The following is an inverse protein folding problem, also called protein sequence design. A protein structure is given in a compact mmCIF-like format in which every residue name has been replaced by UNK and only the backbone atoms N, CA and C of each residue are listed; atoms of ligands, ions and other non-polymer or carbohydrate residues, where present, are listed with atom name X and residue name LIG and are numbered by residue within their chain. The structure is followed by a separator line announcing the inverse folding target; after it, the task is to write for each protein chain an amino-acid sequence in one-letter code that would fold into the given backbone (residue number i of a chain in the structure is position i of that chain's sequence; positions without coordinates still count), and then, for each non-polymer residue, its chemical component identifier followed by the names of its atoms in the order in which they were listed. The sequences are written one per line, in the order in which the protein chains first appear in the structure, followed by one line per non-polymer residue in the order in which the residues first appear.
data_IF_265073400016
#
_entry.id   IF_265073400016
#
_cell.length_a   1.000
_cell.length_b   1.000
_cell.length_c   1.000
_cell.angle_alpha   90.00
_cell.angle_beta   90.00
_cell.angle_gamma   90.00
#
_symmetry.space_group_name_H-M   'P 1'
#
loop_
_entity.id
_entity.type
_entity.pdbx_description
1 polymer ?
#
# COMPACT_ATOMS: atom_id res chain seq x y z
N UNK A 1 1.65 38.23 -12.90
CA UNK A 1 2.03 37.76 -12.00
C UNK A 1 0.91 36.30 -11.23
N UNK A 2 1.35 35.38 -10.90
CA UNK A 2 0.82 34.09 -10.71
C UNK A 2 0.12 34.51 -9.15
N UNK A 3 -1.06 34.26 -8.99
CA UNK A 3 -1.08 34.04 -7.81
C UNK A 3 -0.53 32.58 -6.60
N UNK A 4 -0.57 33.19 -5.76
CA UNK A 4 0.16 32.05 -4.94
C UNK A 4 -0.75 31.05 -4.10
N UNK A 5 -0.29 29.43 -4.21
CA UNK A 5 -1.22 28.25 -3.96
C UNK A 5 -1.98 28.91 -3.02
N UNK A 6 -2.00 29.19 -1.76
CA UNK A 6 -2.59 29.03 -0.42
C UNK A 6 -3.51 30.88 -0.75
N UNK A 7 -3.25 32.26 -1.70
CA UNK A 7 -4.13 32.83 -1.72
C UNK A 7 -5.55 32.52 -2.37
N UNK A 8 -5.25 31.29 -3.10
CA UNK A 8 -6.10 30.43 -4.26
C UNK A 8 -6.41 29.33 -3.05
N UNK A 9 -6.08 29.14 -1.86
CA UNK A 9 -6.54 27.66 -1.29
C UNK A 9 -7.91 28.76 -0.81
N UNK A 10 -7.42 29.85 -0.25
CA UNK A 10 -8.19 30.61 0.97
C UNK A 10 -9.46 31.37 0.19
N UNK A 11 -9.20 32.16 -0.83
CA UNK A 11 -11.03 32.44 -1.96
C UNK A 11 -11.19 31.41 -2.13
N UNK A 12 -11.15 30.18 -2.24
CA UNK A 12 -11.62 28.63 -2.76
C UNK A 12 -12.63 28.52 -1.79
N UNK A 13 -11.86 28.35 -0.13
CA UNK A 13 -12.51 28.34 0.68
C UNK A 13 -13.73 29.27 1.38
N UNK A 14 -13.61 30.55 1.15
CA UNK A 14 -14.07 31.30 1.43
C UNK A 14 -15.36 31.33 0.51
N UNK A 15 -15.64 30.91 -0.75
CA UNK A 15 -16.38 30.74 -2.10
C UNK A 15 -17.61 29.54 -0.82
N UNK A 16 -16.90 28.83 -0.29
CA UNK A 16 -17.73 27.04 0.22
C UNK A 16 -17.81 27.84 1.22
N UNK A 17 -17.70 28.45 2.29
CA UNK A 17 -18.11 28.62 3.43
C UNK A 17 -17.37 27.86 4.40
N UNK A 18 -16.20 27.41 4.10
CA UNK A 18 -15.37 26.55 4.75
C UNK A 18 -14.35 27.03 5.56
N UNK A 19 -14.69 27.55 6.91
CA UNK A 19 -13.69 28.12 7.85
C UNK A 19 -12.52 27.01 8.01
N UNK A 20 -11.27 27.65 8.58
CA UNK A 20 -9.76 27.18 8.80
C UNK A 20 -9.20 27.06 7.27
N UNK A 21 -9.17 27.62 6.57
CA UNK A 21 -8.47 27.43 5.12
C UNK A 21 -6.97 26.96 5.20
N UNK A 22 -6.40 26.83 6.13
CA UNK A 22 -5.11 26.38 6.41
C UNK A 22 -4.87 24.80 6.91
N UNK A 23 -6.42 23.92 6.80
CA UNK A 23 -5.98 22.89 7.08
C UNK A 23 -6.31 21.72 5.59
N UNK A 24 -6.71 22.74 4.28
CA UNK A 24 -6.91 22.11 3.10
C UNK A 24 -6.04 22.64 2.30
N UNK A 25 -5.93 21.38 1.50
CA UNK A 25 -5.10 21.80 0.04
C UNK A 25 -6.29 21.37 -1.10
N UNK A 26 -5.80 21.50 -2.47
CA UNK A 26 -5.87 21.71 -3.66
C UNK A 26 -5.65 19.72 -3.62
N UNK A 27 -6.33 19.02 -4.18
CA UNK A 27 -6.64 17.96 -4.96
C UNK A 27 -6.69 17.71 -6.32
N UNK A 28 -5.92 17.24 -6.96
CA UNK A 28 -6.42 16.34 -8.36
C UNK A 28 -6.52 15.04 -8.15
N UNK A 29 -7.46 14.56 -8.84
CA UNK A 29 -7.97 13.43 -8.79
C UNK A 29 -8.28 12.60 -10.57
N UNK A 30 -7.24 11.60 -11.13
CA UNK A 30 -7.57 11.53 -12.08
C UNK A 30 -8.28 10.13 -12.00
N UNK A 31 -9.30 10.15 -12.29
CA UNK A 31 -10.19 8.67 -12.24
C UNK A 31 -9.98 7.34 -12.97
N UNK A 32 -9.11 7.82 -14.36
CA UNK A 32 -9.24 7.10 -15.80
C UNK A 32 -8.15 5.93 -14.78
N UNK A 33 -6.94 7.27 -14.14
CA UNK A 33 -5.28 6.26 -13.86
C UNK A 33 -5.54 5.88 -12.15
N UNK A 34 -6.75 6.18 -11.39
CA UNK A 34 -6.55 5.98 -10.12
C UNK A 34 -5.87 7.07 -9.30
N UNK A 35 -5.33 7.88 -9.42
CA UNK A 35 -4.28 8.63 -8.59
C UNK A 35 -5.02 9.97 -7.90
N UNK A 36 -4.64 10.00 -7.08
CA UNK A 36 -4.89 11.31 -6.33
C UNK A 36 -3.69 11.82 -5.99
N UNK A 37 -3.44 13.10 -6.35
CA UNK A 37 -2.07 13.97 -5.80
C UNK A 37 -2.53 15.43 -5.60
N UNK A 38 -1.70 16.12 -4.68
CA UNK A 38 -2.29 17.30 -4.21
C UNK A 38 -0.94 18.13 -4.70
N UNK A 39 -1.48 19.25 -5.45
CA UNK A 39 -1.24 20.05 -5.45
C UNK A 39 0.01 21.18 -4.78
N UNK A 40 1.15 21.17 -5.27
CA UNK A 40 1.84 22.14 -4.91
C UNK A 40 2.62 23.04 -5.52
N UNK A 41 3.81 23.40 -5.03
CA UNK A 41 4.46 24.66 -5.86
C UNK A 41 5.42 23.89 -6.88
N UNK A 42 5.72 22.45 -7.04
CA UNK A 42 6.31 21.91 -7.96
C UNK A 42 5.62 21.73 -9.03
N UNK A 43 4.33 20.95 -8.64
CA UNK A 43 3.26 20.48 -9.81
C UNK A 43 2.48 21.47 -10.72
N UNK A 44 2.08 22.57 -9.03
CA UNK A 44 1.01 23.21 -9.73
C UNK A 44 1.26 23.93 -11.27
N UNK A 45 2.11 23.67 -12.11
CA UNK A 45 2.07 24.06 -13.85
C UNK A 45 1.74 23.21 -14.45
N UNK A 46 1.82 21.98 -13.99
CA UNK A 46 1.55 20.41 -14.80
C UNK A 46 -0.19 20.40 -14.77
N UNK A 47 -0.76 21.24 -14.60
CA UNK A 47 -2.38 20.86 -13.99
C UNK A 47 -3.52 21.18 -15.46
N UNK A 48 -2.99 20.54 -16.37
CA UNK A 48 -3.91 20.81 -17.33
C UNK A 48 -5.11 20.23 -17.73
N UNK A 49 -5.97 20.64 -17.76
CA UNK A 49 -7.64 20.34 -18.09
C UNK A 49 -7.90 19.58 -16.65
N UNK A 50 -7.61 19.26 -15.32
CA UNK A 50 -8.29 18.45 -14.73
C UNK A 50 -8.90 19.25 -13.72
N UNK A 51 -10.46 18.23 -13.25
CA UNK A 51 -11.06 18.97 -12.19
C UNK A 51 -10.27 19.01 -10.72
N UNK A 52 -10.11 20.26 -9.86
CA UNK A 52 -9.72 20.58 -8.49
C UNK A 52 -10.53 20.11 -8.17
N UNK A 53 -10.58 19.66 -6.29
CA UNK A 53 -10.69 19.31 -5.28
C UNK A 53 -10.23 20.41 -3.91
N UNK A 54 -11.00 21.20 -3.30
CA UNK A 54 -10.75 21.30 -1.98
C UNK A 54 -11.14 20.19 -0.98
N UNK A 55 -10.13 19.31 -0.34
CA UNK A 55 -10.10 18.19 0.81
C UNK A 55 -8.59 18.89 1.61
N UNK A 56 -8.85 17.57 2.48
CA UNK A 56 -7.82 18.53 3.88
C UNK A 56 -6.31 17.92 3.39
N UNK A 57 -5.67 18.75 4.23
CA UNK A 57 -4.27 18.74 3.78
C UNK A 57 -3.74 17.20 4.20
N UNK A 58 -2.23 16.87 3.56
CA UNK A 58 -2.23 15.13 4.13
C UNK A 58 -2.28 14.87 5.34
N UNK A 59 -1.62 15.29 5.92
CA UNK A 59 -1.49 15.10 7.38
C UNK A 59 -3.13 14.87 8.31
N UNK A 60 -4.03 15.75 7.59
CA UNK A 60 -5.14 15.54 8.61
C UNK A 60 -6.19 14.91 8.21
N UNK A 61 -5.99 14.95 6.87
CA UNK A 61 -6.86 13.60 5.82
C UNK A 61 -5.95 12.21 6.31
N UNK A 62 -5.12 12.32 6.85
CA UNK A 62 -4.27 10.77 7.09
C UNK A 62 -4.83 10.27 8.39
N UNK A 63 -4.77 11.13 9.14
CA UNK A 63 -5.73 11.36 10.65
C UNK A 63 -6.86 10.78 10.89
N UNK A 64 -7.81 11.60 9.82
CA UNK A 64 -9.09 11.70 9.67
C UNK A 64 -9.43 9.94 8.73
N UNK A 65 -8.40 9.31 7.94
CA UNK A 65 -8.83 8.11 7.44
C UNK A 65 -8.48 7.44 8.52
N UNK A 66 -7.13 7.24 8.91
CA UNK A 66 -6.69 6.28 10.39
C UNK A 66 -7.79 6.14 11.53
N UNK A 67 -7.83 7.55 12.05
CA UNK A 67 -9.26 7.23 12.66
C UNK A 67 -10.70 6.17 12.28
N UNK A 68 -10.86 7.09 11.06
CA UNK A 68 -12.23 5.82 10.85
C UNK A 68 -11.66 4.68 10.55
N UNK A 69 -10.84 4.12 9.79
CA UNK A 69 -10.35 2.84 9.55
C UNK A 69 -10.03 2.32 11.02
N UNK A 70 -9.39 2.43 12.31
CA UNK A 70 -9.47 2.50 13.40
C UNK A 70 -10.41 2.50 14.30
N UNK A 71 -11.89 3.12 13.83
CA UNK A 71 -12.84 2.88 14.86
C UNK A 71 -13.66 1.73 13.72
N UNK A 72 -13.61 1.38 12.77
CA UNK A 72 -14.86 0.75 11.80
C UNK A 72 -13.02 0.24 10.83
N UNK A 73 -12.57 -0.85 10.82
CA UNK A 73 -11.59 -1.59 9.92
C UNK A 73 -12.79 -2.48 8.99
N UNK A 74 -13.86 -2.19 8.66
CA UNK A 74 -14.30 -2.92 7.45
C UNK A 74 -14.96 -1.47 6.39
N UNK A 75 -14.54 -0.48 7.03
CA UNK A 75 -15.40 0.90 6.00
C UNK A 75 -14.26 1.43 5.35
N UNK A 76 -14.34 -0.18 3.85
CA UNK A 76 -13.96 -0.04 3.04
C UNK A 76 -13.56 1.18 1.94
N UNK A 77 -14.73 2.15 2.02
CA UNK A 77 -14.23 3.41 1.60
C UNK A 77 -13.69 4.70 2.02
N UNK A 78 -13.24 4.03 3.18
CA UNK A 78 -11.78 4.96 3.89
C UNK A 78 -10.82 4.06 3.28
N UNK A 79 -10.44 2.54 3.38
CA UNK A 79 -9.71 1.95 3.13
C UNK A 79 -8.87 2.02 1.14
N UNK A 80 -9.87 2.25 0.85
CA UNK A 80 -9.74 2.61 -0.75
C UNK A 80 -9.23 3.83 -0.98
N UNK A 81 -9.71 4.77 -0.32
CA UNK A 81 -9.29 6.37 -0.30
C UNK A 81 -8.08 6.30 0.11
N UNK A 82 -7.34 5.48 1.32
CA UNK A 82 -6.28 5.41 1.74
C UNK A 82 -5.29 4.94 0.49
N UNK A 83 -5.42 4.02 0.27
CA UNK A 83 -5.08 3.15 -0.96
C UNK A 83 -4.43 4.40 -2.04
N UNK A 84 -5.92 5.27 -2.28
CA UNK A 84 -5.85 6.28 -3.42
C UNK A 84 -4.68 7.25 -3.22
N UNK A 85 -4.76 7.89 -1.98
CA UNK A 85 -3.86 8.69 -1.72
C UNK A 85 -2.33 8.32 -1.14
N UNK A 86 -2.34 7.07 -0.98
CA UNK A 86 -0.87 6.89 -0.63
C UNK A 86 -0.13 6.56 -1.49
N UNK A 87 -0.38 6.70 -2.95
CA UNK A 87 0.54 6.87 -4.16
C UNK A 87 1.14 8.43 -4.13
N UNK A 88 0.28 9.22 -3.95
CA UNK A 88 0.91 10.70 -3.85
C UNK A 88 2.05 10.48 -2.91
N UNK A 89 2.81 11.91 -2.82
CA UNK A 89 4.65 11.91 -2.57
C UNK A 89 3.83 12.68 -0.98
N UNK A 90 3.23 13.51 -0.92
CA UNK A 90 3.20 13.94 0.24
C UNK A 90 2.51 13.11 1.24
N UNK A 91 1.12 12.90 0.39
CA UNK A 91 0.59 12.13 1.54
C UNK A 91 1.20 11.11 2.04
N UNK A 92 2.35 10.15 1.02
CA UNK A 92 3.08 8.99 1.35
C UNK A 92 3.97 10.05 2.81
N UNK A 93 4.71 10.78 2.69
CA UNK A 93 5.44 11.43 3.68
C UNK A 93 4.68 11.65 4.52
N UNK A 94 3.66 12.35 4.66
CA UNK A 94 3.00 12.38 5.71
C UNK A 94 2.63 11.20 6.72
N UNK A 95 2.01 9.80 5.94
CA UNK A 95 1.87 8.50 6.47
C UNK A 95 3.43 8.57 7.54
N UNK A 96 4.59 8.74 6.91
CA UNK A 96 5.58 8.11 6.77
C UNK A 96 5.94 9.24 8.24
N UNK A 97 5.53 9.97 8.48
CA UNK A 97 6.17 11.03 9.26
C UNK A 97 5.08 10.22 10.95
N UNK A 98 4.09 9.66 11.13
CA UNK A 98 3.15 9.18 11.85
C UNK A 98 3.58 7.49 12.42
N UNK A 99 4.56 6.96 11.69
CA UNK A 99 5.52 5.79 11.72
C UNK A 99 4.46 4.92 12.15
N UNK A 100 3.42 5.28 11.25
CA UNK A 100 2.10 4.04 11.31
C UNK A 100 2.29 2.88 10.40
N UNK A 101 3.10 2.16 9.75
CA UNK A 101 3.32 0.82 9.38
C UNK A 101 2.82 -0.46 10.23
N UNK A 102 3.12 -0.44 11.50
CA UNK A 102 2.74 -1.33 12.51
C UNK A 102 1.11 -1.39 12.70
N UNK A 103 0.87 -0.08 12.65
CA UNK A 103 -0.90 0.15 12.84
C UNK A 103 -1.41 -0.65 11.16
N UNK A 104 -0.62 -0.30 9.93
CA UNK A 104 -1.14 -1.25 8.94
C UNK A 104 -1.06 -2.42 9.11
N UNK A 105 -0.37 -2.94 9.06
CA UNK A 105 0.10 -4.37 9.52
C UNK A 105 -0.77 -5.16 10.71
N UNK A 106 -1.09 -4.64 11.90
CA UNK A 106 -1.79 -5.08 12.66
C UNK A 106 -3.76 -4.92 12.10
N UNK A 107 -3.97 -3.94 11.68
CA UNK A 107 -5.19 -3.76 10.82
C UNK A 107 -5.25 -4.75 9.57
N UNK A 108 -4.69 -4.64 9.11
CA UNK A 108 -5.04 -5.71 7.87
C UNK A 108 -4.66 -7.37 8.15
N UNK A 109 -4.32 -7.37 9.31
CA UNK A 109 -3.58 -9.07 10.31
C UNK A 109 -4.94 -9.35 10.87
N UNK A 110 -5.88 -8.17 11.51
CA UNK A 110 -7.41 -8.54 12.36
C UNK A 110 -8.35 -8.48 10.99
N UNK A 111 -8.04 -8.04 10.05
CA UNK A 111 -9.11 -7.58 8.84
C UNK A 111 -9.89 -8.96 8.53
N UNK A 112 -10.66 -9.65 8.35
CA UNK A 112 -11.27 -11.26 7.89
C UNK A 112 -12.15 -10.88 6.28
N UNK A 113 -12.27 -9.51 5.59
CA UNK A 113 -12.76 -8.92 4.46
C UNK A 113 -11.80 -9.09 3.11
N UNK A 114 -11.45 -10.19 2.49
CA UNK A 114 -10.79 -10.33 1.43
C UNK A 114 -10.86 -9.15 0.71
N UNK A 115 -11.28 -8.20 0.29
CA UNK A 115 -11.40 -7.13 -0.69
C UNK A 115 -10.64 -5.94 -0.06
N UNK A 116 -11.05 -5.87 1.70
CA UNK A 116 -10.08 -4.67 2.43
C UNK A 116 -8.46 -4.95 2.85
N UNK A 117 -8.35 -6.58 2.80
CA UNK A 117 -7.18 -7.26 3.25
C UNK A 117 -6.61 -6.92 1.71
N UNK A 118 -6.68 -7.17 0.82
CA UNK A 118 -6.07 -6.22 -1.02
C UNK A 118 -6.05 -5.26 -1.33
N UNK A 119 -6.44 -4.15 -0.46
CA UNK A 119 -6.19 -2.69 -0.58
C UNK A 119 -5.00 -2.78 0.94
N UNK A 120 -5.20 -3.12 1.58
CA UNK A 120 -4.23 -2.97 2.69
C UNK A 120 -2.94 -3.86 2.56
N UNK A 121 -2.88 -4.74 1.35
CA UNK A 121 -1.52 -5.18 0.81
C UNK A 121 -1.23 -4.14 -0.42
N UNK A 122 -1.88 -4.09 -1.10
CA UNK A 122 -1.32 -2.91 -2.26
C UNK A 122 -0.89 -1.49 -1.34
N UNK A 123 -1.43 -1.19 -0.21
CA UNK A 123 -0.87 -0.05 0.63
C UNK A 123 0.45 -0.29 1.33
N UNK A 124 0.55 -1.55 1.89
CA UNK A 124 1.64 -1.94 2.10
C UNK A 124 3.03 -2.26 1.11
N UNK A 125 2.20 -2.66 -0.39
CA UNK A 125 3.32 -3.07 -1.29
C UNK A 125 4.38 -1.67 -1.52
N UNK A 126 3.47 -0.28 -1.30
CA UNK A 126 3.84 1.03 -1.57
C UNK A 126 4.40 1.69 -1.13
N UNK A 127 4.24 1.31 0.68
CA UNK A 127 4.79 1.96 1.61
C UNK A 127 6.06 1.24 1.65
N UNK A 128 6.19 0.13 1.32
CA UNK A 128 7.57 -0.75 1.46
C UNK A 128 8.52 -0.57 0.25
N UNK A 129 8.12 0.12 -0.63
CA UNK A 129 8.98 0.65 -1.86
C UNK A 129 9.39 1.75 -1.76
N UNK A 130 8.74 2.63 -1.05
CA UNK A 130 9.09 4.26 -0.52
C UNK A 130 9.82 4.07 0.74
N UNK A 131 9.04 3.23 1.41
CA UNK A 131 10.24 3.59 2.97
C UNK A 131 10.78 2.00 2.92
N UNK A 132 11.63 1.49 3.89
CA UNK A 132 12.23 1.25 5.30
C UNK A 132 10.78 0.52 6.51
N UNK A 133 10.54 -0.71 5.94
CA UNK A 133 9.52 -0.90 6.68
C UNK A 133 10.49 -1.73 8.17
N UNK A 134 10.60 -1.13 9.61
CA UNK A 134 11.17 -1.84 10.33
C UNK A 134 11.09 -3.29 10.60
N UNK A 135 12.26 -4.47 10.51
CA UNK A 135 11.91 -5.26 10.08
C UNK A 135 11.02 -6.20 11.69
N UNK A 136 11.43 -5.51 12.35
CA UNK A 136 10.72 -5.72 14.52
C UNK A 136 8.98 -5.91 14.01
N UNK A 137 8.24 -5.10 12.80
CA UNK A 137 6.98 -5.07 12.65
C UNK A 137 6.86 -5.88 11.65
N UNK A 138 7.28 -6.90 10.98
CA UNK A 138 7.40 -7.55 10.39
C UNK A 138 7.08 -9.30 11.47
N UNK A 139 5.95 -9.48 11.67
CA UNK A 139 6.06 -9.95 13.06
C UNK A 139 5.72 -11.98 12.54
N UNK A 140 5.73 -12.83 12.76
CA UNK A 140 5.34 -14.44 12.35
C UNK A 140 3.75 -14.04 12.18
N UNK A 141 3.01 -13.51 13.27
CA UNK A 141 1.73 -13.55 12.85
C UNK A 141 1.35 -12.89 11.61
N UNK A 142 1.74 -11.88 11.41
CA UNK A 142 1.44 -11.23 10.07
C UNK A 142 2.21 -12.35 9.06
N UNK A 143 3.10 -12.94 8.78
CA UNK A 143 3.54 -13.86 7.82
C UNK A 143 2.50 -15.26 8.09
N UNK A 144 1.96 -16.19 9.08
CA UNK A 144 0.98 -16.73 9.11
C UNK A 144 -0.42 -16.61 8.30
N UNK A 145 -0.66 -14.52 8.82
CA UNK A 145 -2.13 -14.69 7.93
C UNK A 145 -1.77 -14.20 6.31
N UNK A 146 -0.58 -13.84 6.15
CA UNK A 146 -0.19 -13.93 4.32
C UNK A 146 -0.64 -15.12 4.01
N UNK A 147 0.47 -16.19 4.64
CA UNK A 147 0.24 -17.40 4.59
C UNK A 147 -0.85 -18.52 4.34
N UNK A 148 -1.51 -18.37 5.41
CA UNK A 148 -2.78 -19.56 5.53
C UNK A 148 -3.67 -18.59 4.20
N UNK A 149 -3.58 -17.49 3.05
CA UNK A 149 -4.44 -17.08 2.44
C UNK A 149 -3.76 -17.58 0.86
N UNK A 150 -2.34 -18.44 0.84
CA UNK A 150 -2.08 -18.92 0.33
C UNK A 150 -1.85 -20.54 -0.18
N UNK A 151 -3.21 -21.43 0.18
CA UNK A 151 -3.12 -22.43 0.24
C UNK A 151 -3.59 -23.32 -1.24
N UNK A 152 -3.43 -23.88 -1.72
CA UNK A 152 -4.03 -24.18 -2.96
C UNK A 152 -5.22 -24.93 -3.19
N UNK A 153 -5.60 -24.70 -2.06
CA UNK A 153 -7.25 -25.26 -2.27
C UNK A 153 -8.04 -23.45 -2.42
N UNK A 154 -7.84 -22.38 -2.10
CA UNK A 154 -8.44 -21.35 -2.54
C UNK A 154 -8.18 -21.07 -3.47
N UNK A 155 -9.58 -20.49 -4.55
CA UNK A 155 -9.42 -19.57 -5.91
C UNK A 155 -7.87 -18.68 -6.12
N UNK A 156 -7.72 -18.66 -7.17
CA UNK A 156 -7.03 -17.75 -8.07
C UNK A 156 -7.38 -16.38 -7.50
N UNK A 157 -6.99 -15.41 -7.25
CA UNK A 157 -7.11 -13.99 -6.57
C UNK A 157 -6.70 -13.00 -6.97
N UNK A 158 -7.10 -11.35 -7.51
CA UNK A 158 -5.97 -10.13 -7.44
C UNK A 158 -5.20 -10.45 -6.30
N UNK A 159 -6.20 -10.95 -5.17
CA UNK A 159 -5.68 -10.63 -3.08
C UNK A 159 -4.34 -11.87 -3.19
N UNK A 160 -4.56 -13.06 -4.09
CA UNK A 160 -3.01 -14.30 -3.59
C UNK A 160 -1.93 -13.35 -4.59
N UNK A 161 -2.13 -13.10 -5.96
CA UNK A 161 -1.12 -12.24 -6.71
C UNK A 161 -0.84 -11.35 -5.46
N UNK A 162 -0.89 -10.15 -4.82
CA UNK A 162 -0.54 -9.34 -4.34
C UNK A 162 0.21 -9.76 -2.88
N UNK A 163 -0.08 -11.20 -2.29
CA UNK A 163 0.37 -11.74 -1.34
C UNK A 163 1.74 -12.20 -2.24
N UNK A 164 1.83 -12.76 -3.36
CA UNK A 164 3.08 -13.28 -3.27
C UNK A 164 4.11 -12.58 -4.22
N UNK A 165 3.22 -11.18 -4.56
CA UNK A 165 4.69 -9.97 -4.66
C UNK A 165 5.44 -9.08 -3.66
N UNK A 166 4.06 -9.09 -2.72
CA UNK A 166 4.42 -8.64 -1.27
C UNK A 166 5.72 -9.57 -0.31
N UNK A 167 5.28 -10.87 -0.26
CA UNK A 167 6.65 -11.53 0.30
C UNK A 167 7.52 -11.71 -0.54
N UNK A 168 7.89 -11.80 -2.65
CA UNK A 168 8.85 -11.63 -2.87
C UNK A 168 9.89 -10.15 -2.58
N UNK A 169 8.98 -9.30 -2.63
CA UNK A 169 9.68 -7.57 -2.18
C UNK A 169 10.08 -7.83 -0.83
N UNK A 170 9.73 -8.31 0.19
CA UNK A 170 10.17 -8.62 1.82
C UNK A 170 11.30 -9.46 1.48
N UNK A 171 11.41 -10.37 1.02
CA UNK A 171 12.72 -11.43 0.71
C UNK A 171 14.09 -10.91 0.80
N UNK A 172 13.33 -9.96 -0.90
CA UNK A 172 14.56 -9.20 -1.75
C UNK A 172 15.35 -7.76 -0.62
N UNK A 173 14.52 -7.16 0.52
CA UNK A 173 14.77 -6.21 1.04
C UNK A 173 15.05 -6.83 2.73
N UNK A 174 14.76 -7.76 2.70
CA UNK A 174 14.75 -8.09 4.60
C UNK A 174 15.46 -10.17 4.22
N UNK A 175 16.59 -10.38 3.91
CA UNK A 175 17.47 -11.43 3.58
C UNK A 175 17.42 -12.58 4.15
N UNK A 176 17.11 -11.54 5.95
CA UNK A 176 16.98 -12.56 7.29
C UNK A 176 15.79 -13.05 7.76
N UNK A 177 14.44 -12.74 6.53
CA UNK A 177 13.04 -12.98 6.21
C UNK A 177 13.16 -14.52 5.99
N UNK A 178 14.24 -14.61 5.25
CA UNK A 178 14.53 -16.76 4.41
C UNK A 178 14.18 -17.28 5.14
N UNK A 179 14.44 -17.79 6.50
CA UNK A 179 14.43 -19.35 6.65
C UNK A 179 12.95 -18.91 7.19
N UNK A 180 12.45 -17.72 7.80
CA UNK A 180 11.14 -17.79 8.53
C UNK A 180 10.08 -17.68 7.04
N UNK A 181 9.90 -17.35 5.96
CA UNK A 181 9.32 -17.52 4.84
C UNK A 181 9.70 -19.12 4.37
N UNK A 182 10.74 -19.35 3.97
CA UNK A 182 11.11 -20.65 3.66
C UNK A 182 10.50 -22.14 4.87
N UNK A 183 10.09 -21.81 6.11
CA UNK A 183 10.16 -22.56 7.19
C UNK A 183 8.24 -22.84 6.95
N UNK A 184 7.82 -21.57 6.62
CA UNK A 184 6.19 -21.55 6.33
C UNK A 184 5.58 -21.81 4.67
N UNK A 185 6.57 -21.46 3.92
CA UNK A 185 6.51 -21.11 2.32
C UNK A 185 6.11 -22.95 1.89
N UNK A 186 4.76 -23.68 1.61
CA UNK A 186 5.45 -25.18 1.04
C UNK A 186 5.79 -25.13 -0.45
N UNK A 187 6.98 -25.45 -0.99
CA UNK A 187 7.22 -25.42 -2.49
C UNK A 187 6.44 -26.27 -3.17
N UNK A 188 5.54 -26.93 -2.78
CA UNK A 188 4.51 -28.55 -3.73
C UNK A 188 3.53 -27.45 -3.84
N UNK A 189 3.19 -26.46 -3.05
CA UNK A 189 2.26 -25.59 -3.00
C UNK A 189 2.28 -24.49 -4.19
N UNK A 190 3.53 -23.92 -3.81
CA UNK A 190 4.10 -22.67 -5.01
C UNK A 190 3.92 -23.23 -6.84
N UNK A 191 4.09 -25.24 -6.50
CA UNK A 191 4.43 -25.62 -7.82
C UNK A 191 3.16 -25.95 -8.37
N UNK A 192 2.34 -26.22 -7.48
CA UNK A 192 1.22 -26.37 -8.30
C UNK A 192 0.57 -25.16 -8.35
N UNK A 193 0.56 -23.70 -7.65
CA UNK A 193 -0.12 -22.71 -8.31
C UNK A 193 0.79 -21.97 -9.92
N UNK A 194 2.19 -22.48 -9.86
CA UNK A 194 2.64 -22.02 -11.20
C UNK A 194 1.95 -22.75 -12.27
N UNK A 195 0.77 -23.54 -12.19
CA UNK A 195 0.14 -24.38 -13.19
C UNK A 195 -1.10 -24.25 -13.34
N UNK A 196 -1.57 -23.16 -12.41
CA UNK A 196 -2.30 -21.99 -12.87
C UNK A 196 -2.62 -20.89 -14.44
N UNK A 197 -3.63 -21.10 -14.71
CA UNK A 197 -3.61 -20.30 -15.86
C UNK A 197 -3.64 -18.84 -15.97
N UNK A 198 -3.69 -18.21 -14.79
CA UNK A 198 -3.46 -16.99 -14.66
C UNK A 198 -2.22 -16.51 -14.54
N UNK A 199 -2.34 -15.93 -16.05
CA UNK A 199 -0.67 -15.34 -15.95
C UNK A 199 -0.14 -14.25 -14.95
N UNK A 200 -1.13 -13.52 -14.38
CA UNK A 200 -0.75 -13.01 -13.26
C UNK A 200 -0.48 -13.42 -11.84
N UNK A 201 -0.85 -14.56 -11.44
CA UNK A 201 -0.35 -14.65 -10.59
C UNK A 201 1.01 -16.21 -10.94
N UNK A 202 0.66 -16.67 -12.40
CA UNK A 202 2.06 -17.67 -12.64
C UNK A 202 3.85 -16.70 -12.32
N UNK A 203 2.87 -15.22 -12.62
CA UNK A 203 4.36 -14.54 -13.03
C UNK A 203 4.51 -14.28 -11.47
N UNK A 204 3.60 -14.08 -10.70
CA UNK A 204 4.16 -13.66 -9.24
C UNK A 204 4.76 -14.83 -8.62
N UNK A 205 4.32 -16.05 -8.49
CA UNK A 205 4.75 -17.29 -7.91
C UNK A 205 6.09 -17.26 -8.46
N UNK A 206 6.57 -17.12 -10.26
CA UNK A 206 7.73 -17.37 -10.41
C UNK A 206 8.53 -16.13 -9.96
N UNK A 207 8.10 -15.18 -9.98
CA UNK A 207 9.08 -13.83 -8.57
C UNK A 207 9.58 -14.43 -7.05
N UNK A 208 8.84 -15.20 -6.34
CA UNK A 208 8.92 -15.54 -5.29
C UNK A 208 10.02 -16.57 -4.96
N UNK A 209 9.64 -17.27 -6.37
CA UNK A 209 10.67 -18.62 -6.43
C UNK A 209 11.93 -18.00 -6.59
N UNK A 210 12.06 -17.64 -7.64
CA UNK A 210 13.45 -16.49 -8.06
C UNK A 210 14.20 -16.14 -6.92
N UNK A 211 12.88 -15.22 -6.23
CA UNK A 211 14.03 -14.31 -4.71
C UNK A 211 14.03 -15.46 -3.73
N UNK A 212 13.82 -16.39 -3.75
CA UNK A 212 13.85 -17.47 -2.72
C UNK A 212 15.53 -18.39 -3.20
N UNK A 213 15.00 -18.65 -4.63
CA UNK A 213 16.99 -19.27 -5.15
C UNK A 213 18.06 -17.65 -5.36
N UNK A 214 17.93 -17.00 -5.39
CA UNK A 214 18.73 -15.68 -5.05
C UNK A 214 19.19 -15.64 -3.40
N UNK A 215 17.96 -15.36 -2.74
CA UNK A 215 18.07 -14.89 -1.30
C UNK A 215 18.92 -16.60 -0.46
N UNK A 216 18.87 -17.45 -1.35
CA UNK A 216 19.73 -18.69 -0.73
C UNK A 216 21.28 -18.42 0.19
N UNK A 217 21.00 -18.55 1.32
CA UNK A 217 22.65 -18.82 1.86
C UNK A 217 23.66 -19.66 0.68
N UNK A 218 24.60 -18.70 0.89
CA UNK A 218 25.68 -19.31 0.03
C UNK A 218 26.34 -20.82 0.66
N UNK A 219 26.03 -21.28 2.25
CA UNK A 219 26.24 -22.34 2.51
C UNK A 219 25.35 -23.13 2.25
N UNK A 220 24.09 -23.39 1.18
CA UNK A 220 23.33 -23.96 0.23
C UNK A 220 23.31 -23.88 -1.11
N UNK A 221 24.18 -22.81 -1.79
CA UNK A 221 24.47 -23.08 -3.01
C UNK A 221 25.68 -24.12 -3.56
N UNK A 222 25.69 -25.01 -2.95
CA UNK A 222 27.17 -25.84 -3.74
C UNK A 222 26.32 -27.21 -3.21
N UNK A 223 26.25 -27.86 -4.10
CA UNK A 223 26.44 -29.27 -4.98
C UNK A 223 25.98 -29.03 -6.94
#
# INVERSE_FOLDING_TARGET
MSMPLIDLIKLTCEEFEISSYLEYGLIYVDEDSKKACYVNDQNKHNLNFSKLYIDYLPNKMYEKLKGKISSNPDDKESVDRLGLMIQDHSFCVAFNNFKDTKWLIDTYTANKIESIKLCFLEILEIVSRKFLIPYEELTDHFFDSLLEDCNPSKPTSSYLCQIYRLLAHFLDNYPSLYEAILAKVNLTNLIQRMMCIDAQVHTAVLSLINTVFTCTPNEFKSD
#
